data_IF_361112085312
#
_entry.id   IF_361112085312
#
_cell.length_a   1.000
_cell.length_b   1.000
_cell.length_c   1.000
_cell.angle_alpha   90.00
_cell.angle_beta   90.00
_cell.angle_gamma   90.00
#
_symmetry.space_group_name_H-M   'P 1'
#
loop_
_entity.id
_entity.type
_entity.pdbx_description
1 polymer ?
#
# COMPACT_ATOMS: atom_id res chain seq x y z
N UNK A 1 17.81 -23.96 -3.30
CA UNK A 1 18.07 -23.68 -2.15
C UNK A 1 16.88 -22.32 -1.30
N UNK A 2 16.17 -22.07 -0.44
CA UNK A 2 14.98 -20.73 0.11
C UNK A 2 15.58 -20.48 1.00
N UNK A 3 15.37 -18.98 1.09
CA UNK A 3 16.22 -18.82 2.48
C UNK A 3 15.42 -18.66 3.48
N UNK A 4 15.84 -18.90 4.77
CA UNK A 4 14.91 -19.37 6.12
C UNK A 4 14.36 -17.72 6.15
N UNK A 5 13.07 -18.13 6.90
CA UNK A 5 12.30 -17.51 7.21
C UNK A 5 12.86 -16.28 8.88
N UNK A 6 12.96 -15.35 8.63
CA UNK A 6 13.46 -14.87 9.64
C UNK A 6 12.22 -14.45 11.14
N UNK A 7 11.22 -13.70 10.72
CA UNK A 7 10.31 -13.54 11.53
C UNK A 7 9.07 -13.62 11.40
N UNK A 8 7.92 -13.49 12.01
CA UNK A 8 6.48 -13.76 11.31
C UNK A 8 6.06 -12.83 11.97
N UNK A 9 5.24 -11.41 11.48
CA UNK A 9 4.93 -9.90 12.08
C UNK A 9 3.39 -10.47 12.21
N UNK A 10 2.99 -9.52 13.27
CA UNK A 10 1.59 -9.69 13.57
C UNK A 10 0.71 -8.80 13.18
N UNK A 11 -0.25 -8.66 12.80
CA UNK A 11 -1.50 -7.84 11.67
C UNK A 11 -1.14 -6.80 12.17
N UNK A 12 -1.14 -6.09 13.20
CA UNK A 12 -0.89 -5.03 13.75
C UNK A 12 0.75 -3.68 13.62
N UNK A 13 1.78 -4.83 13.11
CA UNK A 13 2.68 -4.25 12.58
C UNK A 13 2.16 -3.91 11.45
N UNK A 14 1.80 -4.65 10.17
CA UNK A 14 1.17 -4.36 8.87
C UNK A 14 0.14 -2.78 9.15
N UNK A 15 -0.81 -2.96 9.88
CA UNK A 15 -1.29 -1.61 10.26
C UNK A 15 -0.49 -0.50 10.07
N UNK A 16 0.56 -0.53 11.03
CA UNK A 16 1.47 0.74 11.36
C UNK A 16 2.01 1.19 10.40
N UNK A 17 2.61 0.15 9.05
CA UNK A 17 2.78 -0.21 7.60
C UNK A 17 2.04 1.15 6.69
N UNK A 18 1.01 0.12 7.11
CA UNK A 18 0.22 0.99 5.88
C UNK A 18 -0.22 2.11 6.15
N UNK A 19 -0.48 3.02 7.53
CA UNK A 19 -0.45 4.09 8.14
C UNK A 19 0.54 5.05 7.57
N UNK A 20 2.27 4.52 7.73
CA UNK A 20 3.28 5.12 7.42
C UNK A 20 3.53 5.01 5.54
N UNK A 21 2.79 4.52 4.91
CA UNK A 21 2.70 4.41 3.45
C UNK A 21 1.63 5.81 2.99
N UNK A 22 0.57 5.28 3.58
CA UNK A 22 -0.78 6.39 3.31
C UNK A 22 0.24 7.73 3.60
N UNK A 23 0.85 8.07 4.69
CA UNK A 23 1.43 8.98 5.12
C UNK A 23 2.81 10.07 4.32
N UNK A 24 3.27 8.83 3.29
CA UNK A 24 3.97 9.08 2.27
C UNK A 24 3.37 9.64 0.64
N UNK A 25 2.18 9.54 0.80
CA UNK A 25 1.36 10.25 -0.65
C UNK A 25 1.49 8.96 -1.18
N UNK A 26 1.38 7.97 -1.31
CA UNK A 26 1.36 6.41 -1.98
C UNK A 26 -0.67 6.66 -2.60
N UNK A 27 -1.26 6.39 -3.62
CA UNK A 27 -2.37 6.60 -3.86
C UNK A 27 -3.20 5.61 -3.83
N UNK A 28 -2.62 4.02 -3.26
CA UNK A 28 -3.24 2.76 -2.53
C UNK A 28 -2.46 2.65 -1.93
N UNK A 29 -2.82 1.81 -0.77
CA UNK A 29 -2.13 0.75 -0.41
C UNK A 29 -2.22 -0.74 0.50
N UNK A 30 -1.74 -1.76 -0.09
CA UNK A 30 -2.35 -3.03 0.40
C UNK A 30 -1.30 -3.54 1.58
N UNK A 31 -1.30 -3.87 2.69
CA UNK A 31 -0.62 -4.41 3.97
C UNK A 31 -1.08 -5.35 4.73
N UNK A 32 -0.63 -6.91 4.44
CA UNK A 32 -1.24 -7.59 5.38
C UNK A 32 -0.38 -8.85 4.90
N UNK A 33 -0.27 -10.31 5.63
CA UNK A 33 0.74 -10.93 5.87
C UNK A 33 0.77 -12.13 4.70
N UNK A 34 -0.31 -12.28 3.79
CA UNK A 34 -0.78 -13.17 2.84
C UNK A 34 -0.77 -12.12 1.32
N UNK A 35 -0.88 -10.99 1.66
CA UNK A 35 -0.92 -9.80 0.45
C UNK A 35 0.61 -10.15 -0.81
N UNK A 36 -0.44 -9.66 -2.05
CA UNK A 36 0.93 -10.22 -3.05
C UNK A 36 0.75 -9.14 -3.56
N UNK A 37 1.52 -9.19 -4.69
CA UNK A 37 1.66 -8.16 -5.85
C UNK A 37 0.20 -8.10 -6.98
N UNK A 38 -0.09 -9.07 -6.78
CA UNK A 38 -1.68 -8.95 -7.86
C UNK A 38 -3.12 -8.96 -6.94
N UNK A 39 -2.42 -8.98 -5.94
CA UNK A 39 -3.84 -9.17 -4.39
C UNK A 39 -4.65 -7.65 -4.80
N UNK A 40 -5.96 -7.88 -5.23
CA UNK A 40 -6.99 -6.62 -5.85
C UNK A 40 -6.29 -5.74 -6.82
N UNK A 41 -5.68 -5.84 -7.71
CA UNK A 41 -4.81 -5.41 -8.21
C UNK A 41 -5.74 -4.11 -9.26
N UNK A 42 -6.91 -4.80 -9.45
CA UNK A 42 -7.59 -3.75 -10.60
C UNK A 42 -8.79 -2.72 -9.60
N UNK A 43 -8.93 -3.09 -8.44
CA UNK A 43 -9.60 -2.52 -7.44
C UNK A 43 -8.70 -1.33 -6.86
N UNK A 44 -7.53 -1.91 -6.35
CA UNK A 44 -6.60 -0.35 -6.26
C UNK A 44 -6.09 0.40 -7.48
N UNK A 45 -5.90 -0.36 -8.56
CA UNK A 45 -5.52 1.17 -9.61
C UNK A 45 -6.89 1.73 -9.60
N UNK A 46 -7.90 1.57 -9.96
CA UNK A 46 -9.32 1.92 -9.97
C UNK A 46 -9.31 3.40 -8.88
N UNK A 47 -9.04 2.65 -7.42
CA UNK A 47 -9.21 3.23 -5.86
C UNK A 47 -8.24 4.59 -6.47
N UNK A 48 -6.63 4.16 -7.54
CA UNK A 48 -5.90 5.02 -6.89
C UNK A 48 -5.89 6.12 -8.32
N UNK A 49 -6.35 5.88 -9.46
CA UNK A 49 -6.94 6.81 -10.70
C UNK A 49 -7.97 7.56 -9.86
N UNK A 50 -8.64 7.14 -9.22
CA UNK A 50 -10.23 8.01 -8.44
C UNK A 50 -9.54 8.93 -7.62
N UNK A 51 -8.50 8.45 -6.84
CA UNK A 51 -7.86 9.28 -5.64
C UNK A 51 -6.96 10.90 -6.21
N UNK A 52 -6.52 10.27 -7.12
CA UNK A 52 -5.51 11.22 -8.42
C UNK A 52 -6.43 12.47 -8.71
N UNK A 53 -7.57 11.98 -9.15
CA UNK A 53 -8.42 12.82 -9.39
C UNK A 53 -9.04 14.11 -9.11
N UNK A 54 -8.82 13.18 -7.35
CA UNK A 54 -8.98 14.30 -6.35
C UNK A 54 -8.31 15.26 -5.72
N UNK A 55 -7.03 14.84 -6.25
CA UNK A 55 -5.56 15.75 -5.62
C UNK A 55 -6.25 17.01 -6.56
N UNK A 56 -5.75 18.02 -5.75
CA UNK A 56 -5.52 19.37 -6.16
C UNK A 56 -4.31 19.24 -6.95
N UNK A 57 -4.25 19.87 -8.44
CA UNK A 57 -3.49 19.89 -9.39
C UNK A 57 -2.04 20.48 -8.60
N UNK A 58 -1.26 19.67 -8.19
CA UNK A 58 -0.13 20.19 -7.43
C UNK A 58 0.55 20.77 -8.39
N UNK A 59 0.45 22.08 -7.64
CA UNK A 59 1.41 23.32 -7.52
C UNK A 59 2.67 22.80 -8.01
N UNK A 60 3.51 22.93 -8.65
CA UNK A 60 4.76 22.31 -8.83
C UNK A 60 5.40 23.87 -8.84
N UNK A 61 6.67 23.29 -7.44
CA UNK A 61 7.71 24.95 -7.94
C UNK A 61 8.68 24.93 -8.97
#
# INVERSE_FOLDING_TARGET
LHLPVREHLTPARFAAYEQRARRKGFLYVASGPLVRSSYKAAEFYIEGMLRRQELPAAETP
#
